data_IF_343999477626
#
_entry.id   IF_343999477626
#
_cell.length_a   1.000
_cell.length_b   1.000
_cell.length_c   1.000
_cell.angle_alpha   90.00
_cell.angle_beta   90.00
_cell.angle_gamma   90.00
#
_symmetry.space_group_name_H-M   'P 1'
#
loop_
_entity.id
_entity.type
_entity.pdbx_description
1 polymer ?
#
# COMPACT_ATOMS: atom_id res chain seq x y z
N UNK A 1 5.62 -1.36 -10.25
CA UNK A 1 7.09 -1.20 -9.62
C UNK A 1 7.25 -2.79 -9.64
N UNK A 2 8.67 -3.18 -8.96
CA UNK A 2 8.74 -4.52 -8.54
C UNK A 2 9.23 -4.46 -7.63
N UNK A 3 9.13 -5.91 -6.84
CA UNK A 3 9.52 -5.64 -5.62
C UNK A 3 9.58 -7.10 -4.95
N UNK A 4 10.65 -7.84 -3.53
CA UNK A 4 10.53 -8.56 -3.28
C UNK A 4 9.94 -9.64 -2.56
N UNK A 5 8.76 -10.84 -3.17
CA UNK A 5 7.51 -10.94 -1.86
C UNK A 5 8.35 -11.31 -0.61
N UNK A 6 7.22 -11.13 0.45
CA UNK A 6 7.94 -10.82 1.87
C UNK A 6 8.47 -9.74 2.59
N UNK A 7 8.71 -9.02 1.94
CA UNK A 7 9.63 -7.89 2.11
C UNK A 7 8.65 -6.60 2.70
N UNK A 8 9.42 -5.66 3.56
CA UNK A 8 8.46 -4.18 3.65
C UNK A 8 8.61 -3.43 2.69
N UNK A 9 7.32 -2.51 2.46
CA UNK A 9 7.63 -1.88 1.41
C UNK A 9 7.24 -0.50 1.90
N UNK A 10 8.08 0.44 2.08
CA UNK A 10 7.98 1.90 2.69
C UNK A 10 6.92 1.88 1.25
N UNK A 11 5.58 3.10 1.33
CA UNK A 11 5.10 3.81 1.05
C UNK A 11 5.03 4.96 1.46
N UNK A 12 5.49 5.84 0.86
CA UNK A 12 5.43 7.69 1.22
C UNK A 12 5.10 8.49 0.62
N UNK A 13 4.10 9.05 1.15
CA UNK A 13 3.82 9.96 0.41
C UNK A 13 3.31 11.68 1.52
N UNK A 14 2.93 12.53 1.29
CA UNK A 14 2.91 13.88 2.44
C UNK A 14 1.53 14.64 1.40
N UNK A 15 1.09 15.09 2.86
CA UNK A 15 -0.50 16.02 3.03
C UNK A 15 -0.53 17.34 3.38
N UNK A 16 0.84 18.12 2.80
CA UNK A 16 1.09 19.24 3.02
C UNK A 16 1.08 19.65 4.50
N UNK A 17 2.00 19.04 5.42
CA UNK A 17 2.10 18.92 7.14
C UNK A 17 1.61 17.46 7.03
N UNK A 18 1.51 17.76 8.75
CA UNK A 18 1.07 16.51 9.70
C UNK A 18 0.04 16.86 9.94
N UNK A 19 -0.99 15.87 9.42
CA UNK A 19 -2.66 15.67 9.37
C UNK A 19 -2.97 14.74 10.44
N UNK A 20 -2.27 14.35 11.64
CA UNK A 20 -1.99 13.50 12.19
C UNK A 20 -1.98 11.95 12.00
N UNK A 21 -1.92 10.75 12.43
CA UNK A 21 -1.73 9.26 11.91
C UNK A 21 -2.97 8.51 11.80
N UNK A 22 -4.72 9.51 12.21
CA UNK A 22 -5.38 8.43 12.00
C UNK A 22 -5.86 9.45 10.37
N UNK A 23 -5.96 9.16 9.07
CA UNK A 23 -5.77 9.90 8.21
C UNK A 23 -5.93 8.91 7.00
N UNK A 24 -5.92 7.58 7.40
CA UNK A 24 -6.02 6.45 6.49
C UNK A 24 -7.55 6.17 6.63
N UNK A 25 -8.63 5.91 5.77
CA UNK A 25 -9.66 5.16 5.96
C UNK A 25 -9.96 4.18 5.82
N UNK A 26 -11.80 4.03 6.96
CA UNK A 26 -11.62 2.52 7.06
C UNK A 26 -11.90 1.63 6.13
N UNK A 27 -11.14 0.35 6.68
CA UNK A 27 -11.18 -0.08 5.33
C UNK A 27 -9.76 -0.60 4.10
N UNK A 28 -9.02 0.32 4.83
CA UNK A 28 -8.09 0.63 3.91
C UNK A 28 -7.05 0.71 4.86
N UNK A 29 -5.29 0.69 4.06
CA UNK A 29 -5.00 0.18 2.54
C UNK A 29 -5.27 -1.65 2.35
N UNK A 30 -5.64 -1.17 0.59
CA UNK A 30 -6.10 -2.80 0.43
C UNK A 30 -5.20 -3.29 -0.37
N UNK A 31 -4.83 -4.66 -0.46
CA UNK A 31 -4.22 -5.31 -2.08
C UNK A 31 -4.97 -6.31 -2.34
N UNK A 32 -5.21 -6.00 -3.72
CA UNK A 32 -5.82 -6.95 -4.89
C UNK A 32 -5.38 -7.79 -5.87
N UNK A 33 -5.25 -9.05 -5.89
CA UNK A 33 -4.30 -9.57 -6.54
C UNK A 33 -4.45 -8.95 -8.52
N UNK A 34 -3.56 -8.95 -8.99
CA UNK A 34 -4.07 -8.88 -10.45
C UNK A 34 -3.36 -9.10 -11.53
N UNK A 35 -4.10 -9.15 -13.12
CA UNK A 35 -2.80 -9.69 -14.02
C UNK A 35 -1.94 -8.86 -14.55
N UNK A 36 -0.86 -9.30 -14.44
CA UNK A 36 0.41 -8.48 -14.60
C UNK A 36 0.71 -7.89 -15.76
N UNK A 37 0.16 -8.30 -17.04
CA UNK A 37 -0.43 -7.83 -18.12
C UNK A 37 -1.27 -6.85 -18.13
N UNK A 38 -2.85 -7.58 -18.02
CA UNK A 38 -3.92 -6.48 -18.29
C UNK A 38 -3.95 -5.36 -17.27
N UNK A 39 -3.53 -5.91 -16.13
CA UNK A 39 -4.32 -5.19 -14.50
C UNK A 39 -5.54 -5.55 -14.29
N UNK A 40 -6.10 -6.16 -15.00
CA UNK A 40 -7.24 -6.60 -14.31
C UNK A 40 -7.22 -7.49 -13.07
N UNK A 41 -8.37 -7.34 -12.35
CA UNK A 41 -8.35 -7.65 -11.07
C UNK A 41 -8.96 -9.52 -11.04
N UNK A 42 -7.66 -10.29 -10.91
CA UNK A 42 -7.63 -11.67 -11.07
C UNK A 42 -8.63 -12.07 -9.65
N UNK A 43 -9.53 -13.22 -9.54
CA UNK A 43 -10.27 -13.61 -9.28
C UNK A 43 -9.67 -12.55 -7.02
N UNK A 44 -10.61 -11.54 -6.65
CA UNK A 44 -10.65 -11.10 -5.65
C UNK A 44 -10.00 -11.36 -4.23
N UNK A 45 -8.78 -11.90 -4.12
CA UNK A 45 -7.97 -11.66 -2.83
C UNK A 45 -7.60 -10.77 -2.33
N UNK A 46 -8.40 -10.03 -1.60
CA UNK A 46 -8.59 -8.48 -1.11
C UNK A 46 -7.88 -9.04 0.52
N UNK A 47 -6.47 -8.67 0.65
CA UNK A 47 -5.83 -8.35 1.72
C UNK A 47 -6.06 -7.00 2.47
N UNK A 48 -6.72 -7.11 3.52
CA UNK A 48 -6.72 -5.32 4.10
C UNK A 48 -5.30 -5.71 5.76
N UNK A 49 -4.68 -4.96 5.09
CA UNK A 49 -3.40 -4.47 6.24
C UNK A 49 -4.23 -3.56 7.07
N UNK A 50 -3.74 -3.88 8.32
CA UNK A 50 -3.99 -3.19 9.78
C UNK A 50 -3.74 -2.04 9.12
N UNK A 51 -4.47 -1.30 9.21
CA UNK A 51 -4.21 0.57 8.65
C UNK A 51 -3.13 1.48 10.10
N UNK A 52 -3.28 1.59 11.04
CA UNK A 52 -2.67 2.37 12.15
C UNK A 52 -1.27 1.56 12.05
N UNK A 53 -0.86 0.17 12.17
CA UNK A 53 0.30 -0.19 12.40
C UNK A 53 1.58 -0.24 11.60
N UNK A 54 2.10 0.69 11.84
CA UNK A 54 3.43 1.37 11.05
C UNK A 54 3.23 2.57 9.79
N UNK A 55 1.86 3.48 10.21
CA UNK A 55 2.10 4.45 9.30
C UNK A 55 2.91 5.74 10.68
N UNK A 56 3.30 6.36 9.92
CA UNK A 56 4.68 7.25 10.86
C UNK A 56 4.56 8.52 9.80
N UNK A 57 5.35 9.69 10.74
CA UNK A 57 5.09 10.98 10.08
C UNK A 57 6.45 11.49 10.55
N UNK A 58 7.36 11.66 9.52
CA UNK A 58 8.51 12.57 9.38
C UNK A 58 8.42 14.11 9.40
N UNK A 59 8.82 14.89 10.52
CA UNK A 59 8.15 16.26 10.28
C UNK A 59 9.66 16.94 9.61
N UNK A 60 10.84 16.60 9.19
CA UNK A 60 11.59 17.18 8.84
C UNK A 60 12.06 16.80 7.29
N UNK A 61 11.17 15.84 6.65
CA UNK A 61 10.73 15.44 5.07
C UNK A 61 9.39 15.78 4.81
N UNK A 62 8.87 16.37 5.58
CA UNK A 62 7.15 16.46 5.15
C UNK A 62 6.13 15.38 4.76
N UNK A 63 6.47 14.24 5.11
CA UNK A 63 6.13 13.03 4.76
C UNK A 63 5.77 11.43 5.96
N UNK A 64 4.82 11.72 5.31
CA UNK A 64 3.83 9.71 6.08
C UNK A 64 4.60 8.74 5.04
N UNK A 65 5.02 7.89 6.37
CA UNK A 65 5.92 7.16 5.84
C UNK A 65 4.92 5.39 5.98
N UNK A 66 4.22 4.66 5.58
CA UNK A 66 3.02 3.28 5.77
C UNK A 66 4.27 2.53 5.14
N UNK A 67 4.51 1.32 6.31
CA UNK A 67 5.22 0.18 5.80
C UNK A 67 4.45 -0.54 5.60
N UNK A 68 4.19 -1.12 4.16
CA UNK A 68 3.35 -2.24 3.73
C UNK A 68 3.96 -3.35 3.93
N UNK A 69 3.87 -4.63 4.67
CA UNK A 69 4.34 -5.93 4.67
C UNK A 69 3.57 -6.71 4.41
N UNK A 70 4.69 -7.41 2.88
CA UNK A 70 4.08 -8.39 1.93
C UNK A 70 3.94 -9.68 2.24
N UNK A 71 3.28 -10.36 2.25
CA UNK A 71 3.27 -11.71 2.46
C UNK A 71 4.21 -12.76 0.94
N UNK A 72 5.41 -13.69 1.71
CA UNK A 72 5.69 -14.56 0.83
C UNK A 72 5.62 -15.39 -0.41
N UNK A 73 3.82 -15.71 0.04
CA UNK A 73 3.19 -16.12 -1.39
C UNK A 73 2.27 -14.94 -2.01
N UNK A 74 2.82 -13.80 -2.51
CA UNK A 74 2.49 -12.94 -3.70
C UNK A 74 4.05 -13.34 -4.45
N UNK A 75 4.87 -14.10 -3.88
CA UNK A 75 6.10 -14.49 -5.00
C UNK A 75 5.36 -14.77 -6.65
N UNK A 76 5.89 -14.14 -7.51
CA UNK A 76 5.64 -14.27 -9.04
C UNK A 76 4.24 -13.91 -9.25
N UNK A 77 3.80 -13.29 -8.70
CA UNK A 77 2.02 -12.63 -8.98
C UNK A 77 2.75 -10.69 -8.95
N UNK A 78 1.15 -10.57 -9.44
CA UNK A 78 1.03 -9.19 -9.19
C UNK A 78 -0.37 -8.34 -8.40
N UNK A 79 0.33 -7.10 -7.80
CA UNK A 79 -0.94 -6.50 -7.03
C UNK A 79 -1.02 -5.06 -7.18
N UNK A 80 -2.23 -4.49 -7.01
CA UNK A 80 -2.63 -3.85 -6.91
C UNK A 80 -2.78 -3.10 -5.41
N UNK A 81 -2.26 -2.37 -4.84
CA UNK A 81 -1.98 -1.68 -3.68
C UNK A 81 -2.95 -0.02 -3.86
N UNK A 82 -3.88 0.03 -2.96
CA UNK A 82 -4.85 1.00 -3.02
C UNK A 82 -4.87 1.66 -1.66
N UNK A 83 -4.75 2.83 -1.24
CA UNK A 83 -4.76 3.87 -0.18
C UNK A 83 -5.75 4.66 -0.02
N UNK A 84 -6.51 4.96 0.20
CA UNK A 84 -7.47 5.79 0.53
C UNK A 84 -7.63 6.43 1.77
N UNK A 85 -7.59 7.78 1.61
CA UNK A 85 -7.10 8.23 2.78
C UNK A 85 -8.61 9.42 3.31
N UNK A 86 -8.83 9.74 4.46
CA UNK A 86 -10.44 10.16 4.90
C UNK A 86 -10.78 11.73 4.29
N UNK A 87 -9.25 12.58 3.97
CA UNK A 87 -9.49 13.69 3.03
C UNK A 87 -10.24 13.60 2.04
N UNK A 88 -10.53 11.76 1.48
CA UNK A 88 -10.87 11.62 -0.10
C UNK A 88 -10.06 10.91 -1.14
N UNK A 89 -8.74 11.42 -1.00
CA UNK A 89 -7.62 11.06 -1.78
C UNK A 89 -7.67 9.58 -1.89
N UNK A 90 -7.35 8.80 -3.10
CA UNK A 90 -6.43 7.97 -3.26
C UNK A 90 -5.28 7.84 -3.63
N UNK A 91 -4.33 6.54 -3.46
CA UNK A 91 -3.04 6.27 -3.92
C UNK A 91 -3.03 4.55 -4.42
N UNK A 92 -2.91 4.52 -5.48
CA UNK A 92 -2.83 3.09 -6.07
C UNK A 92 -1.45 3.12 -6.61
N UNK A 93 -1.06 1.61 -6.29
CA UNK A 93 0.58 1.37 -7.08
C UNK A 93 0.62 -0.23 -7.09
N UNK A 94 1.00 -0.66 -8.93
CA UNK A 94 1.06 -1.77 -9.11
C UNK A 94 2.25 -2.15 -8.83
N UNK A 95 2.14 -3.05 -8.03
CA UNK A 95 3.32 -4.11 -8.19
C UNK A 95 3.44 -5.71 -8.65
N UNK A 96 4.64 -5.79 -9.50
CA UNK A 96 5.09 -7.45 -9.89
C UNK A 96 6.07 -7.45 -8.18
N UNK A 97 5.75 -8.82 -8.22
CA UNK A 97 6.49 -9.38 -7.35
C UNK A 97 7.51 -10.99 -7.86
N UNK A 98 8.69 -10.49 -7.08
CA UNK A 98 9.61 -11.40 -7.65
C UNK A 98 9.80 -12.26 -5.76
N UNK A 99 10.52 -13.43 -6.13
CA UNK A 99 10.78 -14.64 -5.27
C UNK A 99 11.99 -13.80 -4.54
#
# INVERSE_FOLDING_TARGET
NVAKAGSSIPMKFSLFGNQGLNIIEAGFPKATAINCTTSATTDAIEETTTANSGLTYDATADQYNYVWKTPSTYAGKCFKFDMVLKDGTSHTALFRFTR
#
